data_IF_836469716902
#
_entry.id   IF_836469716902
#
_cell.length_a   1.000
_cell.length_b   1.000
_cell.length_c   1.000
_cell.angle_alpha   90.00
_cell.angle_beta   90.00
_cell.angle_gamma   90.00
#
_symmetry.space_group_name_H-M   'P 1'
#
loop_
_entity.id
_entity.type
_entity.pdbx_description
1 polymer ?
#
# COMPACT_ATOMS: atom_id res chain seq x y z
N UNK A 1 -0.42 0.83 -37.92
CA UNK A 1 -0.26 1.81 -38.69
C UNK A 1 -1.23 1.61 -40.01
N UNK A 2 -1.87 2.69 -40.37
CA UNK A 2 -2.77 2.36 -41.82
C UNK A 2 -2.64 4.00 -42.51
N UNK A 3 -2.32 3.47 -43.58
CA UNK A 3 -2.23 4.32 -44.28
C UNK A 3 -2.65 4.12 -45.78
N UNK A 4 -3.04 5.09 -47.18
CA UNK A 4 -3.26 5.11 -48.06
C UNK A 4 -1.83 5.40 -49.31
N UNK A 5 -1.31 5.00 -50.26
CA UNK A 5 -0.38 4.92 -50.93
C UNK A 5 -0.81 4.74 -52.58
N UNK A 6 -0.92 5.63 -53.17
CA UNK A 6 -1.06 6.03 -54.94
C UNK A 6 -0.18 4.95 -55.61
N UNK A 7 0.85 4.87 -55.20
CA UNK A 7 2.08 3.93 -56.11
C UNK A 7 1.50 2.45 -55.68
N UNK A 8 0.98 2.15 -54.75
CA UNK A 8 1.32 0.68 -54.51
C UNK A 8 -0.59 -0.05 -55.09
N UNK A 9 -1.10 0.67 -56.37
CA UNK A 9 -2.04 0.27 -56.88
C UNK A 9 -1.99 -1.02 -57.54
N UNK A 10 -2.95 -1.99 -58.09
CA UNK A 10 -2.91 -2.45 -59.02
C UNK A 10 -4.42 -3.35 -59.64
N UNK A 11 -4.14 -3.65 -60.62
CA UNK A 11 -5.68 -4.19 -60.64
C UNK A 11 -5.35 -5.60 -60.84
N UNK A 12 -6.38 -6.57 -59.76
CA UNK A 12 -6.10 -7.92 -59.84
C UNK A 12 -6.20 -8.91 -60.57
N UNK A 13 -7.24 -8.41 -62.02
CA UNK A 13 -6.67 -9.05 -63.47
C UNK A 13 -5.95 -9.71 -63.99
N UNK A 14 -4.94 -8.31 -63.74
CA UNK A 14 -3.92 -8.02 -64.33
C UNK A 14 -2.80 -9.37 -63.77
N UNK A 15 -3.13 -9.60 -62.78
CA UNK A 15 -2.13 -10.27 -61.40
C UNK A 15 -2.85 -11.09 -61.06
N UNK A 16 -3.22 -12.31 -61.94
CA UNK A 16 -4.10 -13.87 -61.36
C UNK A 16 -4.86 -13.60 -60.25
N UNK A 17 -5.93 -12.84 -60.12
CA UNK A 17 -6.79 -12.39 -58.91
C UNK A 17 -6.14 -11.98 -57.56
N UNK A 18 -4.71 -11.99 -57.81
CA UNK A 18 -4.32 -11.51 -56.24
C UNK A 18 -4.15 -10.22 -55.79
N UNK A 19 -5.48 -10.09 -54.40
CA UNK A 19 -5.91 -8.83 -54.11
C UNK A 19 -5.13 -8.49 -52.90
N UNK A 20 -4.12 -8.77 -52.07
CA UNK A 20 -3.46 -8.57 -51.04
C UNK A 20 -1.75 -9.17 -51.41
N UNK A 21 -1.02 -8.45 -50.73
CA UNK A 21 0.72 -8.34 -50.83
C UNK A 21 1.18 -8.10 -49.53
N UNK A 22 2.19 -9.20 -48.69
CA UNK A 22 2.87 -9.26 -47.75
C UNK A 22 4.17 -8.57 -48.13
N UNK A 23 4.90 -7.78 -48.18
CA UNK A 23 6.19 -6.45 -48.40
C UNK A 23 7.10 -6.70 -47.24
N UNK A 24 7.76 -7.15 -47.36
CA UNK A 24 9.32 -6.38 -45.97
C UNK A 24 9.10 -4.74 -45.92
N UNK A 25 8.65 -4.45 -44.95
CA UNK A 25 8.89 -2.94 -44.55
C UNK A 25 10.06 -1.81 -45.01
N UNK A 26 11.41 -2.13 -44.97
CA UNK A 26 12.16 -1.84 -45.85
C UNK A 26 12.04 -1.84 -47.37
N UNK A 27 11.05 -2.00 -48.10
CA UNK A 27 10.88 -1.65 -49.62
C UNK A 27 9.91 -0.34 -49.91
N UNK A 28 9.45 0.17 -48.87
CA UNK A 28 7.99 0.62 -48.73
C UNK A 28 8.41 1.89 -47.83
N UNK A 29 7.61 3.22 -48.24
CA UNK A 29 8.28 4.73 -47.49
C UNK A 29 6.99 4.26 -46.19
N UNK A 30 7.68 4.45 -44.87
CA UNK A 30 6.75 4.66 -43.71
C UNK A 30 6.69 5.89 -42.84
N UNK A 31 5.92 6.07 -42.33
CA UNK A 31 6.37 7.62 -41.31
C UNK A 31 7.05 7.29 -40.45
N UNK A 32 7.88 8.18 -39.53
CA UNK A 32 8.79 8.18 -38.74
C UNK A 32 7.90 8.25 -37.32
N UNK A 33 6.79 7.48 -37.04
CA UNK A 33 6.69 7.41 -35.71
C UNK A 33 6.81 7.23 -34.73
N UNK A 34 7.39 8.34 -33.57
CA UNK A 34 8.42 8.14 -32.70
C UNK A 34 7.82 8.03 -30.73
N UNK A 35 8.04 7.64 -30.31
CA UNK A 35 7.75 7.58 -28.64
C UNK A 35 8.63 8.70 -28.27
N UNK A 36 8.18 10.23 -27.94
CA UNK A 36 8.71 11.54 -27.74
C UNK A 36 9.19 11.61 -26.00
N UNK A 37 8.06 10.75 -25.12
CA UNK A 37 8.96 10.34 -23.66
C UNK A 37 9.61 9.24 -23.29
N UNK A 38 10.23 8.48 -24.63
CA UNK A 38 10.93 7.14 -24.53
C UNK A 38 12.17 7.26 -23.40
N UNK A 39 11.81 6.19 -22.34
CA UNK A 39 13.16 6.20 -21.58
C UNK A 39 14.47 4.74 -22.17
N UNK A 40 14.09 3.93 -22.92
CA UNK A 40 14.81 3.03 -23.46
C UNK A 40 16.24 3.61 -24.89
N UNK A 41 17.02 3.06 -24.56
CA UNK A 41 18.19 3.64 -25.64
C UNK A 41 17.30 3.45 -27.27
N UNK A 42 17.40 4.43 -27.89
CA UNK A 42 16.75 4.59 -29.06
C UNK A 42 17.52 3.89 -30.27
N UNK A 43 17.55 2.36 -30.03
CA UNK A 43 18.35 0.98 -30.70
C UNK A 43 17.20 0.89 -31.70
N UNK A 44 17.41 0.37 -32.82
CA UNK A 44 16.62 -0.04 -33.33
C UNK A 44 16.11 -1.65 -33.56
N UNK A 45 16.37 -2.22 -32.67
CA UNK A 45 16.80 -3.71 -31.93
C UNK A 45 15.37 -4.13 -31.09
N UNK A 46 14.58 -3.11 -30.33
CA UNK A 46 13.73 -3.18 -30.06
C UNK A 46 12.11 -2.99 -31.15
N UNK A 47 12.47 -3.25 -32.23
CA UNK A 47 10.96 -3.52 -32.75
C UNK A 47 11.32 -4.27 -34.22
N UNK A 48 10.20 -5.41 -34.16
CA UNK A 48 10.41 -6.40 -34.68
C UNK A 48 10.39 -6.00 -36.28
N UNK A 49 11.36 -6.65 -37.47
CA UNK A 49 10.81 -6.81 -38.79
C UNK A 49 9.94 -7.44 -39.47
N UNK A 50 8.49 -6.74 -38.84
CA UNK A 50 7.21 -7.27 -39.44
C UNK A 50 6.90 -6.55 -40.95
N UNK A 51 6.69 -7.55 -41.66
CA UNK A 51 6.27 -7.08 -43.57
C UNK A 51 4.80 -6.18 -43.36
N UNK A 52 4.39 -5.48 -44.03
CA UNK A 52 3.21 -4.43 -44.33
C UNK A 52 2.16 -5.69 -45.20
N UNK A 53 1.31 -5.40 -44.80
CA UNK A 53 0.24 -5.88 -45.75
C UNK A 53 -0.39 -4.54 -46.63
N UNK A 54 -0.71 -5.12 -47.74
CA UNK A 54 -1.05 -4.31 -48.97
C UNK A 54 -1.96 -5.05 -49.95
N UNK A 55 -2.75 -3.71 -49.72
CA UNK A 55 -4.20 -4.15 -50.64
C UNK A 55 -3.88 -3.66 -51.94
N UNK A 56 -4.89 -4.26 -53.32
CA UNK A 56 -4.74 -3.96 -54.50
C UNK A 56 -5.29 -2.48 -54.58
N UNK A 57 -5.82 -1.92 -53.79
CA UNK A 57 -6.29 -1.04 -53.95
C UNK A 57 -5.66 0.39 -53.43
N UNK A 58 -4.59 -0.07 -52.90
CA UNK A 58 -3.29 1.15 -52.13
C UNK A 58 -3.17 0.98 -51.18
N UNK A 59 -4.27 0.49 -50.07
CA UNK A 59 -4.36 0.39 -49.14
C UNK A 59 -3.15 -0.37 -48.18
N UNK A 60 -2.50 0.31 -47.56
CA UNK A 60 -1.26 -0.24 -46.37
C UNK A 60 -1.63 -0.45 -44.65
N UNK A 61 -1.22 -1.45 -44.38
CA UNK A 61 -1.62 -1.75 -42.57
C UNK A 61 -0.19 -2.64 -41.99
N UNK A 62 0.13 -2.30 -41.58
CA UNK A 62 1.95 -2.25 -41.25
C UNK A 62 1.40 -2.23 -39.41
N UNK A 63 1.18 -3.36 -38.70
CA UNK A 63 0.98 -3.97 -37.44
C UNK A 63 2.61 -4.21 -36.65
N UNK A 64 2.91 -3.31 -36.18
CA UNK A 64 4.19 -3.65 -35.25
C UNK A 64 4.05 -4.11 -33.88
N UNK A 65 4.56 -5.55 -33.41
CA UNK A 65 4.47 -5.55 -32.21
C UNK A 65 6.12 -4.76 -31.37
N UNK A 66 6.27 -4.07 -30.63
CA UNK A 66 6.90 -3.09 -30.06
C UNK A 66 6.83 -3.14 -28.51
N UNK A 67 8.28 -3.33 -28.04
CA UNK A 67 8.09 -2.74 -26.43
C UNK A 67 8.52 -1.56 -26.16
N UNK A 68 7.46 -1.13 -25.70
CA UNK A 68 8.21 0.72 -25.19
C UNK A 68 7.90 0.80 -23.93
N UNK A 69 8.70 1.29 -23.74
CA UNK A 69 9.45 1.95 -22.41
C UNK A 69 9.51 3.40 -22.64
N UNK A 70 8.69 4.09 -21.36
CA UNK A 70 8.74 5.67 -21.45
C UNK A 70 8.65 6.04 -19.99
N UNK A 71 8.63 7.50 -19.97
CA UNK A 71 9.01 7.78 -18.92
C UNK A 71 7.78 8.63 -18.44
N UNK A 72 7.67 8.14 -17.32
CA UNK A 72 6.17 8.75 -16.41
C UNK A 72 6.69 9.30 -15.30
N UNK A 73 6.05 10.14 -14.40
CA UNK A 73 5.94 10.92 -13.58
C UNK A 73 5.03 10.00 -12.88
N UNK A 74 5.46 9.65 -11.34
CA UNK A 74 5.04 8.06 -10.70
C UNK A 74 4.54 9.14 -8.78
N UNK A 75 3.04 9.27 -8.98
CA UNK A 75 2.81 10.06 -7.35
C UNK A 75 3.12 8.87 -6.41
N UNK A 76 3.76 9.08 -5.20
CA UNK A 76 3.99 7.93 -4.33
C UNK A 76 3.13 8.18 -2.68
N UNK A 77 2.78 9.25 -2.73
CA UNK A 77 1.97 9.54 -1.37
C UNK A 77 1.47 8.93 -1.02
N UNK A 78 0.23 8.26 -1.20
CA UNK A 78 -0.60 7.23 -0.75
C UNK A 78 -0.29 5.82 -0.98
N UNK A 79 0.62 5.68 -0.82
CA UNK A 79 1.36 4.14 -1.37
C UNK A 79 0.65 3.18 -0.17
N UNK A 80 0.22 1.97 -0.50
CA UNK A 80 0.47 1.49 -1.86
C UNK A 80 -1.13 1.54 -2.40
N UNK A 81 -2.10 2.43 -1.74
CA UNK A 81 -3.00 2.95 -2.19
C UNK A 81 -3.33 3.87 -3.43
N UNK A 82 -1.76 4.27 -4.32
CA UNK A 82 -1.57 4.82 -5.30
C UNK A 82 -2.48 4.34 -6.86
N UNK A 83 -3.01 5.61 -7.12
CA UNK A 83 -3.46 5.61 -8.90
C UNK A 83 -2.67 6.21 -9.52
N UNK A 84 -1.99 6.04 -10.42
CA UNK A 84 -1.47 6.38 -11.83
C UNK A 84 -1.66 6.43 -13.02
N UNK A 85 -1.34 7.65 -13.46
CA UNK A 85 -1.73 8.51 -14.80
C UNK A 85 -0.38 8.36 -15.72
N UNK A 86 -0.20 7.61 -16.87
CA UNK A 86 1.36 7.40 -17.64
C UNK A 86 1.14 7.68 -18.81
N UNK A 87 1.40 8.50 -19.40
CA UNK A 87 1.08 9.00 -20.94
C UNK A 87 2.41 8.36 -21.82
N UNK A 88 1.96 8.29 -23.02
CA UNK A 88 2.54 7.67 -24.54
C UNK A 88 2.32 8.55 -25.33
N UNK A 89 3.68 9.40 -25.88
CA UNK A 89 3.24 10.62 -26.43
C UNK A 89 4.08 10.43 -28.25
N UNK A 90 3.27 9.79 -28.96
CA UNK A 90 3.55 9.69 -30.11
C UNK A 90 3.42 10.73 -31.16
N UNK A 91 4.13 10.98 -32.10
CA UNK A 91 4.63 12.04 -33.23
C UNK A 91 5.47 11.44 -34.56
N UNK A 92 4.94 11.57 -35.68
CA UNK A 92 6.30 12.19 -36.23
C UNK A 92 7.29 13.06 -36.06
N UNK A 93 8.72 12.33 -36.34
CA UNK A 93 9.83 12.88 -35.47
C UNK A 93 10.38 14.01 -36.54
N UNK A 94 10.13 13.69 -37.89
CA UNK A 94 10.50 14.90 -39.00
C UNK A 94 10.08 15.68 -39.75
N UNK A 95 8.22 15.14 -39.95
CA UNK A 95 7.35 15.71 -40.71
C UNK A 95 6.68 16.18 -39.49
N UNK A 96 6.40 17.76 -40.09
CA UNK A 96 5.03 18.32 -39.67
C UNK A 96 3.77 18.11 -40.33
N UNK A 97 2.66 18.99 -39.58
CA UNK A 97 1.28 18.14 -39.83
C UNK A 97 0.63 18.31 -41.46
N UNK A 98 1.60 19.03 -42.40
CA UNK A 98 0.87 19.79 -43.41
C UNK A 98 1.62 18.14 -43.98
N UNK A 99 2.91 18.00 -43.81
CA UNK A 99 2.87 16.71 -44.68
C UNK A 99 2.54 15.02 -44.14
N UNK A 100 2.13 14.71 -42.60
CA UNK A 100 1.89 13.47 -41.93
C UNK A 100 0.76 14.30 -41.35
N UNK A 101 -0.40 13.91 -41.00
CA UNK A 101 -1.58 14.02 -40.28
C UNK A 101 -1.84 12.83 -39.85
N UNK A 102 -1.83 12.70 -38.42
CA UNK A 102 -1.98 11.87 -37.42
C UNK A 102 -3.50 11.89 -37.18
N UNK A 103 -4.42 10.44 -37.28
CA UNK A 103 -5.79 10.36 -37.05
C UNK A 103 -6.60 9.39 -36.53
N UNK A 104 -7.26 9.41 -35.35
CA UNK A 104 -7.86 8.46 -34.72
C UNK A 104 -8.22 7.16 -35.74
N UNK A 105 -8.20 5.66 -35.31
CA UNK A 105 -9.25 5.06 -36.72
C UNK A 105 -10.07 4.83 -36.03
N UNK A 106 -10.24 4.42 -34.21
CA UNK A 106 -11.59 3.82 -33.92
C UNK A 106 -11.71 5.13 -32.43
N UNK A 107 -13.04 5.22 -31.86
CA UNK A 107 -12.88 5.75 -31.00
C UNK A 107 -12.81 5.16 -29.42
N UNK A 108 -11.99 4.15 -29.69
CA UNK A 108 -11.34 3.47 -28.08
C UNK A 108 -10.69 2.46 -28.49
N UNK A 109 -8.82 2.62 -27.12
CA UNK A 109 -8.03 1.99 -26.86
C UNK A 109 -8.38 0.38 -27.43
N UNK A 110 -7.82 -0.89 -28.02
CA UNK A 110 -8.59 -2.01 -28.21
C UNK A 110 -8.12 -3.01 -27.32
N UNK A 111 -8.53 -3.57 -26.05
CA UNK A 111 -8.22 -4.02 -25.07
C UNK A 111 -8.62 -5.59 -24.89
N UNK A 112 -8.82 -6.10 -26.45
CA UNK A 112 -9.48 -7.22 -26.67
C UNK A 112 -8.67 -8.33 -26.31
N UNK A 113 -7.03 -7.69 -26.37
CA UNK A 113 -6.08 -9.20 -26.32
C UNK A 113 -4.92 -8.77 -24.95
N UNK A 114 -6.04 -7.75 -23.68
CA UNK A 114 -4.94 -7.39 -23.09
C UNK A 114 -5.02 -8.99 -21.92
N UNK A 115 -3.57 -8.78 -21.56
CA UNK A 115 -3.99 -9.74 -20.20
C UNK A 115 -3.47 -9.05 -18.96
N UNK A 116 -4.39 -9.22 -17.82
CA UNK A 116 -4.67 -8.70 -17.01
C UNK A 116 -3.37 -9.23 -15.68
N UNK A 117 -2.53 -7.91 -15.21
CA UNK A 117 -0.82 -7.81 -14.45
C UNK A 117 -1.86 -8.35 -13.10
N UNK A 118 -1.27 -8.60 -12.34
CA UNK A 118 -1.46 -9.46 -10.82
C UNK A 118 -0.60 -8.08 -9.85
N UNK A 119 -0.21 -7.04 -10.31
CA UNK A 119 0.55 -6.13 -9.06
C UNK A 119 -0.37 -4.72 -9.81
N UNK A 120 -0.86 -4.58 -11.35
CA UNK A 120 -1.90 -3.38 -11.47
C UNK A 120 -3.06 -3.44 -12.12
N UNK A 121 -4.23 -3.08 -11.81
CA UNK A 121 -5.33 -2.87 -12.09
C UNK A 121 -5.85 -1.88 -13.41
N UNK A 122 -5.82 -1.80 -14.60
CA UNK A 122 -6.02 -1.20 -15.69
C UNK A 122 -7.76 -0.67 -15.38
N UNK A 123 -7.61 0.66 -14.95
CA UNK A 123 -9.48 1.29 -14.57
C UNK A 123 -9.26 2.10 -15.98
N UNK A 124 -8.59 2.67 -16.61
CA UNK A 124 -9.29 3.83 -17.70
C UNK A 124 -7.92 3.58 -19.01
N UNK A 125 -8.64 3.97 -20.24
CA UNK A 125 -7.40 4.12 -21.18
C UNK A 125 -8.27 5.06 -22.15
N UNK A 126 -7.47 6.18 -22.37
CA UNK A 126 -7.89 7.67 -22.92
C UNK A 126 -6.63 7.74 -24.39
N UNK A 127 -7.19 8.38 -25.02
CA UNK A 127 -6.14 9.58 -26.18
C UNK A 127 -6.72 10.54 -26.43
N UNK A 128 -5.60 11.34 -26.87
CA UNK A 128 -6.10 12.86 -27.21
C UNK A 128 -5.14 13.21 -28.65
N UNK A 129 -5.67 13.57 -29.72
CA UNK A 129 -5.32 14.30 -31.19
C UNK A 129 -4.53 15.68 -30.33
N UNK A 130 -3.48 15.88 -30.19
CA UNK A 130 -2.48 17.43 -30.28
C UNK A 130 -2.19 18.05 -31.40
N UNK A 131 -1.98 19.24 -31.44
CA UNK A 131 -1.28 20.05 -32.76
C UNK A 131 -0.50 20.90 -31.88
N UNK A 132 0.45 21.03 -31.93
CA UNK A 132 1.68 21.26 -31.17
C UNK A 132 2.64 22.14 -32.10
N UNK A 133 3.00 23.55 -31.40
CA UNK A 133 3.98 24.60 -32.21
C UNK A 133 5.42 24.03 -31.35
N UNK A 134 6.37 23.65 -32.36
CA UNK A 134 7.66 23.69 -31.02
C UNK A 134 8.15 25.00 -30.90
N UNK A 135 9.01 25.57 -30.17
CA UNK A 135 10.11 26.55 -30.72
C UNK A 135 10.70 26.29 -31.51
N UNK A 136 11.72 25.72 -32.22
CA UNK A 136 12.45 25.38 -33.03
C UNK A 136 11.69 26.18 -33.86
N UNK A 137 10.29 25.45 -34.42
CA UNK A 137 9.66 25.69 -35.81
C UNK A 137 8.71 26.36 -36.11
N UNK A 138 8.42 27.16 -36.84
CA UNK A 138 6.59 27.88 -36.95
C UNK A 138 5.36 26.78 -37.17
N UNK A 139 5.64 25.61 -38.16
CA UNK A 139 4.96 24.81 -38.47
C UNK A 139 4.51 24.12 -37.07
N UNK A 140 2.68 23.12 -37.11
CA UNK A 140 2.50 22.96 -36.36
C UNK A 140 2.68 21.20 -36.48
N UNK A 141 2.65 20.46 -35.31
CA UNK A 141 3.48 19.09 -35.33
C UNK A 141 2.00 18.10 -34.77
N UNK A 142 1.76 17.80 -35.66
CA UNK A 142 0.70 16.81 -34.65
C UNK A 142 0.92 15.59 -34.18
N UNK A 143 0.66 15.52 -32.77
CA UNK A 143 0.58 14.28 -31.86
C UNK A 143 -0.38 13.56 -31.63
N UNK A 144 -0.06 12.18 -30.96
CA UNK A 144 -1.25 11.69 -30.67
C UNK A 144 -0.49 10.96 -28.93
N UNK A 145 -1.22 11.62 -27.83
CA UNK A 145 -1.28 11.29 -26.34
C UNK A 145 -1.72 10.11 -25.87
N UNK A 146 -1.51 9.05 -25.49
CA UNK A 146 -2.41 7.93 -25.10
C UNK A 146 -2.19 8.03 -23.66
N UNK A 147 -3.19 7.91 -22.42
CA UNK A 147 -3.85 7.99 -21.08
C UNK A 147 -3.83 6.44 -20.77
N UNK A 148 -2.86 6.09 -19.79
CA UNK A 148 -3.36 4.89 -19.52
C UNK A 148 -3.34 5.22 -17.83
N UNK A 149 -4.36 4.78 -17.23
CA UNK A 149 -4.69 4.75 -15.46
C UNK A 149 -4.66 3.37 -14.89
N UNK A 150 -3.45 3.04 -14.09
CA UNK A 150 -3.42 2.01 -13.34
C UNK A 150 -3.50 2.55 -12.16
N UNK A 151 -4.00 1.03 -10.99
CA UNK A 151 -4.12 1.38 -9.73
C UNK A 151 -3.28 0.08 -9.23
N UNK A 152 -2.38 -0.07 -8.29
CA UNK A 152 -1.74 -1.09 -7.89
C UNK A 152 -2.81 -1.56 -6.51
N UNK A 153 -2.28 -3.17 -6.55
CA UNK A 153 -2.97 -4.28 -5.93
C UNK A 153 -2.42 -4.18 -4.59
N UNK A 154 -3.00 -3.65 -3.57
CA UNK A 154 -2.77 -3.60 -2.03
C UNK A 154 -2.29 -4.82 -1.10
N UNK A 155 -2.96 -6.10 -1.72
CA UNK A 155 -2.89 -7.05 -1.05
C UNK A 155 -1.25 -7.38 -0.50
N UNK A 156 -0.59 -7.40 -1.44
CA UNK A 156 0.73 -8.19 -1.11
C UNK A 156 1.46 -7.19 -0.19
N UNK A 157 1.39 -5.99 -0.41
CA UNK A 157 1.80 -4.82 0.63
C UNK A 157 1.44 -5.09 1.92
N UNK A 158 0.03 -5.13 2.27
CA UNK A 158 -0.55 -5.57 3.50
C UNK A 158 -0.01 -6.89 4.37
N UNK A 159 0.25 -7.60 3.39
CA UNK A 159 0.99 -9.26 3.93
C UNK A 159 2.37 -9.11 4.44
N UNK A 160 3.32 -8.48 3.52
CA UNK A 160 4.68 -8.69 3.07
C UNK A 160 5.26 -7.57 4.21
N UNK A 161 4.60 -5.94 4.25
CA UNK A 161 4.97 -5.10 4.92
C UNK A 161 4.05 -4.46 6.12
N UNK A 162 2.96 -4.63 6.25
CA UNK A 162 2.49 -4.09 7.17
C UNK A 162 2.04 -4.85 8.41
N UNK A 163 2.22 -6.20 8.30
CA UNK A 163 2.17 -7.24 9.35
C UNK A 163 3.67 -7.68 9.57
N UNK A 164 4.73 -7.68 9.11
CA UNK A 164 6.01 -7.98 9.78
C UNK A 164 5.89 -6.55 10.73
N UNK A 165 5.62 -5.62 10.31
CA UNK A 165 5.98 -4.09 11.51
C UNK A 165 5.18 -4.50 12.81
N UNK A 166 3.76 -4.83 12.66
CA UNK A 166 3.11 -4.73 13.67
C UNK A 166 3.37 -5.72 14.32
N UNK A 167 4.14 -6.90 13.53
CA UNK A 167 4.98 -8.19 14.65
C UNK A 167 5.86 -7.38 15.04
N UNK A 168 6.46 -6.89 14.51
CA UNK A 168 8.13 -6.53 15.66
C UNK A 168 7.78 -5.19 16.50
N UNK A 169 6.58 -3.99 16.07
CA UNK A 169 6.03 -3.92 17.34
C UNK A 169 5.77 -4.36 18.46
N UNK A 170 4.92 -4.82 18.58
CA UNK A 170 4.84 -6.10 19.69
C UNK A 170 6.21 -6.51 20.34
N UNK A 171 6.95 -6.66 19.64
CA UNK A 171 8.22 -7.53 20.04
C UNK A 171 8.93 -6.13 21.07
N UNK A 172 9.09 -5.11 20.49
CA UNK A 172 9.63 -3.95 21.10
C UNK A 172 8.95 -3.27 22.74
N UNK A 173 7.63 -3.86 22.49
CA UNK A 173 6.63 -3.93 23.84
C UNK A 173 7.05 -5.18 24.77
N UNK A 174 7.21 -6.23 24.41
CA UNK A 174 7.86 -7.33 24.96
C UNK A 174 9.44 -6.86 25.92
N UNK A 175 9.42 -6.48 25.57
CA UNK A 175 11.53 -5.66 26.27
C UNK A 175 11.35 -5.48 27.30
N UNK A 176 9.67 -4.29 27.16
CA UNK A 176 9.56 -3.95 28.57
C UNK A 176 8.67 -4.57 29.66
N UNK A 177 8.63 -5.99 29.60
CA UNK A 177 7.86 -6.74 30.78
C UNK A 177 9.10 -7.87 30.71
N UNK A 178 10.08 -7.84 29.78
CA UNK A 178 10.91 -8.66 30.44
C UNK A 178 12.03 -8.40 31.58
N UNK A 179 12.19 -9.03 32.67
CA UNK A 179 12.73 -8.40 33.90
C UNK A 179 14.23 -8.51 33.72
N UNK A 180 14.98 -7.71 34.33
CA UNK A 180 16.27 -7.05 33.80
C UNK A 180 17.50 -8.22 34.35
N UNK A 181 17.34 -9.16 35.11
CA UNK A 181 17.77 -10.33 36.19
C UNK A 181 18.06 -11.38 34.75
N UNK A 182 17.20 -11.42 33.63
CA UNK A 182 17.47 -12.23 32.67
C UNK A 182 18.25 -12.30 31.67
N UNK A 183 18.97 -11.19 32.12
CA UNK A 183 20.42 -10.66 30.48
C UNK A 183 20.01 -10.70 29.46
N UNK A 184 19.19 -11.41 29.21
CA UNK A 184 18.48 -11.51 27.35
C UNK A 184 17.89 -10.29 26.81
N UNK A 185 17.57 -8.62 28.03
CA UNK A 185 16.65 -7.67 27.64
C UNK A 185 17.78 -7.11 26.48
N UNK A 186 18.83 -6.91 26.60
CA UNK A 186 19.59 -6.02 26.23
C UNK A 186 19.77 -6.82 24.19
N UNK A 187 20.05 -8.29 24.29
CA UNK A 187 20.70 -8.71 22.90
C UNK A 187 18.73 -8.80 22.44
N UNK A 188 17.81 -8.86 23.15
CA UNK A 188 16.51 -8.53 22.14
C UNK A 188 16.02 -7.44 21.78
N UNK A 189 16.63 -6.09 22.67
CA UNK A 189 16.52 -5.03 22.38
C UNK A 189 17.18 -4.68 21.42
N UNK A 190 18.39 -5.15 20.86
CA UNK A 190 19.51 -5.23 19.72
C UNK A 190 18.48 -5.86 18.25
N UNK A 191 18.32 -6.93 19.07
CA UNK A 191 17.70 -7.31 17.69
C UNK A 191 17.03 -7.10 16.72
N UNK A 192 15.70 -6.66 17.95
CA UNK A 192 14.56 -5.76 17.27
C UNK A 192 14.88 -4.63 16.66
N UNK A 193 15.85 -3.93 17.05
CA UNK A 193 16.45 -2.64 16.28
C UNK A 193 16.54 -2.45 15.11
N UNK A 194 17.72 -4.02 15.13
CA UNK A 194 18.21 -4.21 14.02
C UNK A 194 17.63 -4.78 12.66
N UNK A 195 16.53 -6.04 13.10
CA UNK A 195 15.46 -6.21 12.31
C UNK A 195 14.70 -5.17 12.04
N UNK A 196 14.07 -3.88 12.62
CA UNK A 196 13.61 -2.76 11.71
C UNK A 196 14.51 -2.30 10.87
N UNK A 197 15.93 -1.90 11.02
CA UNK A 197 16.56 -1.44 10.42
C UNK A 197 16.44 -2.05 9.02
N UNK A 198 16.41 -3.49 9.37
CA UNK A 198 16.85 -4.42 7.71
C UNK A 198 15.29 -4.01 6.83
N UNK A 199 14.70 -4.65 7.70
CA UNK A 199 13.17 -4.29 6.96
C UNK A 199 13.02 -3.32 6.37
N UNK A 200 13.28 -1.67 6.80
CA UNK A 200 13.32 -0.35 6.23
C UNK A 200 13.85 -0.25 5.17
N UNK A 201 15.39 -0.46 5.13
CA UNK A 201 16.32 -0.42 4.21
C UNK A 201 15.87 -1.56 2.62
N UNK A 202 15.38 -2.66 3.00
CA UNK A 202 14.27 -3.44 2.26
C UNK A 202 13.19 -2.98 1.28
N UNK A 203 12.24 -1.86 2.18
CA UNK A 203 10.95 -1.17 1.64
C UNK A 203 11.74 0.01 0.81
N UNK A 204 12.50 0.45 1.29
CA UNK A 204 13.26 1.45 0.53
C UNK A 204 14.26 1.61 -0.59
N UNK A 205 14.82 0.39 -0.69
CA UNK A 205 14.96 -0.22 -1.71
C UNK A 205 14.44 -0.70 -3.00
N UNK A 206 12.81 -1.01 -2.41
CA UNK A 206 11.32 -1.28 -3.52
C UNK A 206 10.71 -0.05 -3.69
N UNK A 207 11.02 1.15 -3.30
CA UNK A 207 10.45 2.68 -3.82
C UNK A 207 11.37 3.24 -4.77
N UNK A 208 10.83 4.19 -5.71
CA UNK A 208 11.85 4.94 -6.54
C UNK A 208 11.91 5.97 -5.47
N UNK A 209 13.67 6.55 -5.54
CA UNK A 209 14.59 7.08 -5.45
C UNK A 209 13.95 8.66 -5.52
N UNK A 210 12.73 9.36 -5.23
CA UNK A 210 12.33 10.78 -5.40
C UNK A 210 12.02 11.57 -4.35
N UNK A 211 12.30 12.74 -4.42
CA UNK A 211 12.70 13.63 -3.40
C UNK A 211 10.91 14.70 -3.46
N UNK A 212 9.75 14.13 -4.76
CA UNK A 212 8.91 14.82 -5.07
C UNK A 212 7.52 14.60 -3.87
N UNK A 213 7.42 13.60 -3.59
CA UNK A 213 6.52 12.54 -2.74
C UNK A 213 6.94 11.87 -1.87
N UNK A 214 6.77 12.20 -0.47
CA UNK A 214 7.38 11.52 0.34
C UNK A 214 6.29 10.40 0.70
N UNK A 215 6.10 9.20 0.98
CA UNK A 215 5.26 7.85 1.02
C UNK A 215 4.81 7.96 2.60
N UNK A 216 3.22 7.79 2.71
CA UNK A 216 3.03 8.03 4.13
C UNK A 216 3.49 6.57 4.82
N UNK A 217 3.76 5.72 3.97
CA UNK A 217 4.26 4.75 4.38
C UNK A 217 5.35 4.92 5.53
N UNK A 218 6.56 5.50 4.48
CA UNK A 218 7.56 5.89 5.11
C UNK A 218 7.78 6.58 6.00
N UNK A 219 7.22 7.94 6.16
CA UNK A 219 6.63 8.18 7.36
C UNK A 219 6.16 7.56 8.21
N UNK A 220 5.26 6.63 8.27
CA UNK A 220 4.70 6.11 9.21
C UNK A 220 6.17 5.08 10.07
N UNK A 221 6.74 4.34 8.96
CA UNK A 221 7.84 3.40 9.68
C UNK A 221 8.85 3.78 9.92
N UNK A 222 9.59 5.69 9.87
CA UNK A 222 10.18 6.22 10.18
C UNK A 222 9.89 6.38 11.01
N UNK A 223 8.57 6.99 11.30
CA UNK A 223 8.49 7.22 13.03
C UNK A 223 8.23 5.91 13.87
N UNK A 224 8.34 4.85 13.70
CA UNK A 224 8.11 3.55 14.25
C UNK A 224 9.83 3.20 14.44
N UNK A 225 11.02 3.54 13.82
CA UNK A 225 12.41 3.70 13.90
C UNK A 225 12.58 4.19 15.01
N UNK A 226 12.43 5.36 15.32
CA UNK A 226 12.67 6.69 16.10
C UNK A 226 11.63 5.86 17.46
N UNK A 227 10.71 5.58 17.32
CA UNK A 227 10.16 5.18 18.79
C UNK A 227 11.09 3.82 19.45
N UNK A 228 11.32 2.77 18.25
CA UNK A 228 11.81 1.52 18.88
C UNK A 228 13.38 2.30 19.34
N UNK A 229 14.38 3.07 18.41
CA UNK A 229 15.38 3.73 18.94
C UNK A 229 15.53 3.96 20.48
N UNK A 230 13.98 5.06 20.86
CA UNK A 230 14.36 5.76 21.52
C UNK A 230 13.72 4.91 23.24
N UNK A 231 13.05 3.37 22.43
CA UNK A 231 12.30 2.44 23.66
C UNK A 231 13.99 1.68 23.99
N UNK A 232 14.94 1.58 23.13
CA UNK A 232 16.05 0.57 23.27
C UNK A 232 17.43 1.40 24.12
N UNK A 233 16.97 2.73 23.93
CA UNK A 233 17.97 3.83 24.69
C UNK A 233 17.41 4.27 26.23
N UNK A 234 16.06 3.95 26.54
CA UNK A 234 15.94 3.77 27.80
C UNK A 234 15.93 2.50 28.08
N UNK A 235 16.10 1.22 27.57
CA UNK A 235 15.41 -0.04 28.31
C UNK A 235 17.60 -0.39 28.75
N UNK A 236 18.66 0.67 28.14
CA UNK A 236 19.80 0.82 28.56
C UNK A 236 19.71 1.15 29.50
N UNK A 237 19.45 2.40 29.57
CA UNK A 237 19.28 3.96 31.18
C UNK A 237 18.31 2.57 32.30
N UNK A 238 17.64 1.63 32.14
CA UNK A 238 16.84 1.45 33.02
C UNK A 238 17.63 0.26 33.83
N UNK A 239 18.55 -0.33 32.88
CA UNK A 239 19.65 -1.54 33.47
C UNK A 239 20.83 -1.08 33.79
N UNK A 240 21.15 0.03 33.75
CA UNK A 240 21.91 0.68 34.30
C UNK A 240 21.88 1.02 35.66
N UNK A 241 20.39 1.72 35.29
CA UNK A 241 19.80 2.08 36.79
C UNK A 241 19.73 0.97 37.37
N UNK A 242 19.47 -0.22 37.44
CA UNK A 242 19.17 -1.13 38.12
C UNK A 242 20.84 -1.91 38.36
N UNK A 243 21.20 -2.29 38.14
CA UNK A 243 23.16 -2.70 38.44
C UNK A 243 23.54 -1.44 39.07
N UNK A 244 23.24 -0.48 39.10
CA UNK A 244 23.85 0.48 39.97
C UNK A 244 23.22 0.29 41.31
N UNK A 245 23.76 -0.18 41.93
CA UNK A 245 23.72 -1.26 43.44
C UNK A 245 23.47 0.19 44.59
N UNK A 246 23.08 -0.34 46.20
CA UNK A 246 23.14 0.92 46.67
C UNK A 246 24.43 1.16 47.43
N UNK A 247 25.52 0.88 47.00
CA UNK A 247 27.21 1.50 47.59
C UNK A 247 27.69 2.56 47.00
N UNK A 248 27.26 3.13 46.02
CA UNK A 248 27.95 4.48 45.68
C UNK A 248 27.15 5.62 45.61
N UNK A 249 25.78 5.82 45.33
CA UNK A 249 25.27 7.15 45.01
C UNK A 249 23.93 7.47 45.82
N UNK A 250 23.36 8.69 46.38
CA UNK A 250 22.70 8.60 46.80
C UNK A 250 21.53 8.77 46.27
N UNK A 251 20.44 8.69 45.93
CA UNK A 251 19.40 8.77 45.16
C UNK A 251 18.87 10.16 45.01
N UNK A 252 19.38 11.30 44.05
CA UNK A 252 19.01 12.29 43.95
C UNK A 252 17.95 12.87 44.17
N UNK A 253 17.67 13.55 44.81
CA UNK A 253 16.51 14.33 45.32
C UNK A 253 15.16 14.49 44.20
N UNK A 254 15.38 14.53 42.79
CA UNK A 254 14.23 15.24 41.91
C UNK A 254 14.14 13.80 41.59
N UNK A 255 15.05 12.86 41.54
CA UNK A 255 13.76 11.24 41.50
C UNK A 255 13.55 10.59 42.11
N UNK A 256 13.44 11.25 43.86
CA UNK A 256 13.08 10.44 44.35
C UNK A 256 12.06 11.21 44.56
N UNK A 257 11.48 12.51 44.22
CA UNK A 257 10.14 13.14 43.81
C UNK A 257 9.47 12.71 43.36
N UNK A 258 9.92 12.46 41.62
CA UNK A 258 9.14 11.90 40.65
C UNK A 258 9.22 10.14 40.55
N UNK A 259 9.36 9.81 41.75
CA UNK A 259 8.93 8.30 41.59
C UNK A 259 7.91 8.15 42.94
N UNK A 260 8.33 9.10 43.77
CA UNK A 260 7.22 8.84 44.97
C UNK A 260 5.68 9.67 44.64
N UNK A 261 5.87 10.31 43.50
CA UNK A 261 4.26 10.68 42.83
C UNK A 261 4.02 10.02 41.85
N UNK A 262 5.13 9.40 40.84
CA UNK A 262 4.29 7.89 40.49
C UNK A 262 3.35 7.25 40.87
N UNK A 263 4.43 6.56 41.67
CA UNK A 263 4.00 5.06 43.05
C UNK A 263 3.46 5.51 43.24
N UNK A 264 2.54 6.97 44.33
CA UNK A 264 1.94 7.27 45.03
C UNK A 264 0.43 7.41 44.04
N UNK A 265 0.56 8.06 43.06
CA UNK A 265 -0.61 7.75 42.36
C UNK A 265 -0.73 6.75 41.30
N UNK A 266 -0.23 5.68 41.28
CA UNK A 266 -0.52 4.29 40.83
C UNK A 266 -0.65 3.53 41.79
N UNK A 267 -0.05 3.71 43.40
CA UNK A 267 -0.68 2.79 44.31
C UNK A 267 -1.97 3.36 44.73
N UNK A 268 -2.61 4.60 44.72
CA UNK A 268 -3.46 5.20 44.65
C UNK A 268 -4.78 4.83 44.13
N UNK A 269 -4.92 4.80 42.57
CA UNK A 269 -5.13 4.25 41.41
C UNK A 269 -5.71 2.97 41.71
N UNK A 270 -4.53 2.12 41.78
CA UNK A 270 -4.64 0.36 42.51
C UNK A 270 -5.59 0.03 43.87
N UNK A 271 -5.35 0.66 44.90
CA UNK A 271 -6.06 1.23 45.90
C UNK A 271 -7.54 1.55 45.97
N UNK A 272 -7.66 2.86 45.51
CA UNK A 272 -8.99 2.56 45.11
C UNK A 272 -10.00 2.39 44.28
N UNK A 273 -9.36 1.21 43.22
CA UNK A 273 -10.07 0.04 42.63
C UNK A 273 -10.10 -0.88 43.25
N UNK A 274 -9.21 -1.04 44.38
CA UNK A 274 -9.58 -2.69 45.46
C UNK A 274 -10.82 -1.76 46.23
N UNK A 275 -10.41 -0.71 46.66
CA UNK A 275 -11.73 -0.23 47.88
C UNK A 275 -13.30 0.12 47.06
N UNK A 276 -13.40 0.31 46.00
CA UNK A 276 -14.36 0.14 45.03
C UNK A 276 -14.98 -1.09 45.30
N UNK A 277 -14.38 -2.11 44.27
CA UNK A 277 -14.84 -3.77 44.50
C UNK A 277 -15.38 -3.79 45.69
N UNK A 278 -14.38 -3.77 46.72
CA UNK A 278 -14.81 -3.89 48.29
C UNK A 278 -16.21 -3.34 48.42
N UNK A 279 -16.15 -2.11 48.39
CA UNK A 279 -17.66 -1.12 49.02
C UNK A 279 -18.85 -1.78 47.98
N UNK A 280 -18.39 -2.05 46.51
CA UNK A 280 -19.52 -2.77 46.11
C UNK A 280 -20.26 -4.73 46.13
N UNK A 281 -19.06 -5.02 46.63
CA UNK A 281 -19.30 -6.13 47.17
C UNK A 281 -20.07 -6.51 48.87
N UNK A 282 -19.43 -5.30 49.54
CA UNK A 282 -20.66 -5.36 50.80
C UNK A 282 -22.21 -4.23 50.34
N UNK A 283 -22.36 -3.48 49.94
CA UNK A 283 -23.71 -3.41 49.09
C UNK A 283 -24.53 -4.44 48.55
N UNK A 284 -23.54 -5.47 47.39
CA UNK A 284 -24.58 -6.35 47.13
C UNK A 284 -24.56 -7.59 48.38
N UNK A 285 -24.03 -7.89 49.23
CA UNK A 285 -24.56 -8.62 50.32
C UNK A 285 -25.10 -7.81 51.27
N UNK A 286 -25.47 -6.74 51.40
CA UNK A 286 -26.42 -5.64 51.97
C UNK A 286 -28.01 -6.04 51.40
N UNK A 287 -27.99 -5.49 50.45
CA UNK A 287 -28.93 -6.28 49.12
C UNK A 287 -29.17 -7.71 49.75
N UNK A 288 -28.46 -8.23 49.33
CA UNK A 288 -28.97 -9.94 49.39
C UNK A 288 -29.65 -10.00 50.81
N UNK A 289 -28.91 -9.48 51.89
CA UNK A 289 -29.79 -9.38 53.34
C UNK A 289 -31.14 -9.24 53.54
N UNK A 290 -30.98 -7.55 53.00
CA UNK A 290 -32.40 -7.33 52.97
C UNK A 290 -33.77 -7.99 52.25
N UNK A 291 -33.10 -8.93 51.34
CA UNK A 291 -33.97 -9.43 50.36
C UNK A 291 -34.16 -11.10 51.03
N UNK A 292 -33.49 -11.69 51.77
CA UNK A 292 -33.67 -12.61 52.61
C UNK A 292 -34.24 -11.97 53.58
N UNK A 293 -34.15 -11.28 54.21
CA UNK A 293 -35.23 -10.83 55.29
C UNK A 293 -36.52 -10.55 54.63
N UNK A 294 -36.74 -9.72 53.76
CA UNK A 294 -38.47 -9.42 53.08
C UNK A 294 -38.80 -10.83 52.84
N UNK A 295 -37.80 -12.01 52.51
CA UNK A 295 -38.63 -13.38 51.73
C UNK A 295 -39.08 -14.16 53.15
N UNK A 296 -38.13 -13.67 54.48
CA UNK A 296 -38.77 -14.71 56.02
C UNK A 296 -39.78 -13.72 56.61
N UNK A 297 -40.03 -12.54 55.56
CA UNK A 297 -41.59 -11.41 56.44
C UNK A 297 -42.64 -12.04 55.61
N UNK A 298 -42.38 -12.18 54.67
CA UNK A 298 -43.17 -12.90 54.00
C UNK A 298 -44.02 -14.08 54.05
N UNK A 299 -43.53 -15.05 54.63
CA UNK A 299 -43.64 -16.63 54.85
C UNK A 299 -44.37 -16.55 56.23
N UNK A 300 -44.12 -15.41 57.74
CA UNK A 300 -45.11 -14.97 58.54
C UNK A 300 -46.40 -14.07 58.74
N UNK A 301 -46.52 -14.17 57.12
CA UNK A 301 -48.06 -13.47 57.04
C UNK A 301 -49.44 -14.14 56.66
N UNK A 302 -49.63 -15.49 56.74
CA UNK A 302 -50.45 -16.11 56.49
C UNK A 302 -51.07 -16.62 58.08
N UNK A 303 -52.26 -16.50 57.88
CA UNK A 303 -52.77 -17.35 59.95
C UNK A 303 -53.57 -18.50 59.44
N UNK A 304 -53.24 -19.51 59.65
CA UNK A 304 -54.05 -20.78 61.11
C UNK A 304 -55.51 -21.32 60.27
N UNK A 305 -55.08 -21.95 60.17
CA UNK A 305 -56.58 -22.77 60.13
C UNK A 305 -56.22 -24.33 60.68
N UNK A 306 -55.99 -25.14 62.05
CA UNK A 306 -56.73 -26.27 63.08
C UNK A 306 -55.90 -27.21 63.04
N UNK A 307 -55.11 -27.04 64.31
CA UNK A 307 -55.53 -28.03 65.59
C UNK A 307 -55.76 -29.82 65.59
N UNK A 308 -54.81 -30.44 66.36
CA UNK A 308 -55.75 -31.52 66.95
C UNK A 308 -54.73 -33.12 66.90
N UNK A 309 -54.36 -33.22 67.73
CA UNK A 309 -54.38 -34.71 68.70
C UNK A 309 -53.55 -35.54 67.87
N UNK A 310 -52.68 -36.40 68.65
CA UNK A 310 -52.36 -37.70 69.08
C UNK A 310 -51.06 -38.74 68.74
N UNK A 311 -51.09 -39.25 69.45
CA UNK A 311 -49.74 -40.19 69.57
C UNK A 311 -50.07 -41.81 68.97
N UNK A 312 -48.82 -42.27 68.54
CA UNK A 312 -48.48 -43.65 68.08
C UNK A 312 -48.96 -44.79 67.36
N UNK A 313 -48.71 -44.95 66.32
CA UNK A 313 -48.29 -46.38 66.03
C UNK A 313 -48.99 -47.36 64.72
N UNK A 314 -48.70 -47.95 64.03
CA UNK A 314 -48.68 -49.34 63.25
C UNK A 314 -49.88 -49.83 62.86
N UNK A 315 -49.98 -49.54 61.59
CA UNK A 315 -49.61 -50.82 60.36
C UNK A 315 -49.08 -50.49 59.26
#
# INVERSE_FOLDING_TARGET
>A
LYRFDEFLQWNPDDFNGIHRLNLPSKLIWLPDIVLYNNADEFSNSNTMQANAMIIHNGSVFWPIPTRLKSTCQIDVTYFPYDEQECKLKFGSWTYNGYQVSIEQRFDAIELSSYVVNGEWDLLDTSYQVNVVRYPCCPEPFPDITFYVRIRRRVLYYLYSVVFPCVMLSILTLLVFCLPPESGEKIALGITVLLAFSVFMLAIAESMPETSEHIPLISLYLTAVMAMTSVSVMMTVLVLNLHYRGPKKNEIPFWLQQLLSLSIANVVRTISRSKRLKLYKNREIRLRASFHDSNRNLNTRTRPSANGVLLSYMNV
#
